data_IF_226208228498
#
_entry.id   IF_226208228498
#
_cell.length_a   1.000
_cell.length_b   1.000
_cell.length_c   1.000
_cell.angle_alpha   90.00
_cell.angle_beta   90.00
_cell.angle_gamma   90.00
#
_symmetry.space_group_name_H-M   'P 1'
#
loop_
_entity.id
_entity.type
_entity.pdbx_description
1 polymer ?
#
# COMPACT_ATOMS: atom_id res chain seq x y z
N UNK A 1 -54.22 -12.44 20.02
CA UNK A 1 -54.03 -10.97 19.66
C UNK A 1 -52.65 -10.86 20.22
N UNK A 2 -52.20 -10.44 21.46
CA UNK A 2 -51.37 -10.30 22.26
C UNK A 2 -49.98 -11.69 21.82
N UNK A 3 -49.98 -12.95 21.75
CA UNK A 3 -49.19 -13.41 21.14
C UNK A 3 -48.58 -13.39 19.46
N UNK A 4 -49.90 -12.42 18.71
CA UNK A 4 -49.39 -12.51 17.76
C UNK A 4 -48.52 -11.38 17.24
N UNK A 5 -48.73 -10.45 17.93
CA UNK A 5 -47.79 -9.39 18.23
C UNK A 5 -46.29 -9.60 18.72
N UNK A 6 -46.17 -10.50 19.66
CA UNK A 6 -44.76 -11.23 19.86
C UNK A 6 -44.01 -11.67 18.96
N UNK A 7 -44.40 -12.52 18.49
CA UNK A 7 -44.24 -13.21 17.24
C UNK A 7 -43.69 -12.30 15.91
N UNK A 8 -44.58 -11.00 15.64
CA UNK A 8 -43.85 -10.51 14.57
C UNK A 8 -42.93 -9.53 15.01
N UNK A 9 -42.63 -9.45 16.30
CA UNK A 9 -41.79 -8.49 17.21
C UNK A 9 -40.24 -9.28 17.37
N UNK A 10 -40.25 -10.98 17.14
CA UNK A 10 -39.11 -11.76 17.02
C UNK A 10 -38.72 -11.22 15.55
N UNK A 11 -39.32 -11.83 14.61
CA UNK A 11 -39.07 -11.72 13.41
C UNK A 11 -38.75 -10.64 12.56
N UNK A 12 -38.97 -9.27 13.27
CA UNK A 12 -38.90 -8.54 12.56
C UNK A 12 -36.83 -7.65 13.34
N UNK A 13 -36.78 -8.68 14.84
CA UNK A 13 -35.36 -8.24 15.05
C UNK A 13 -34.19 -9.16 14.56
N UNK A 14 -35.09 -10.96 13.90
CA UNK A 14 -34.20 -11.85 13.48
C UNK A 14 -34.13 -11.14 11.68
N UNK A 15 -34.50 -10.19 11.37
CA UNK A 15 -34.46 -9.38 9.74
C UNK A 15 -33.09 -8.33 9.89
N UNK A 16 -33.07 -7.58 11.25
CA UNK A 16 -32.23 -6.46 11.68
C UNK A 16 -30.79 -6.86 11.58
N UNK A 17 -30.59 -8.23 11.95
CA UNK A 17 -29.29 -8.61 12.22
C UNK A 17 -28.57 -9.26 11.30
N UNK A 18 -29.26 -9.19 9.66
CA UNK A 18 -28.63 -9.95 8.34
C UNK A 18 -28.20 -8.73 7.67
N UNK A 19 -28.31 -7.23 8.19
CA UNK A 19 -28.01 -6.44 7.59
C UNK A 19 -26.72 -5.53 7.86
N UNK A 20 -25.52 -6.24 8.02
CA UNK A 20 -24.35 -5.53 7.92
C UNK A 20 -23.06 -6.48 7.75
N UNK A 21 -23.02 -7.21 6.52
CA UNK A 21 -22.45 -7.99 6.42
C UNK A 21 -21.49 -6.75 4.97
N UNK A 22 -21.01 -5.56 5.78
CA UNK A 22 -20.29 -4.68 4.66
C UNK A 22 -19.32 -5.62 3.93
N UNK A 23 -19.42 -5.38 2.40
CA UNK A 23 -18.60 -5.93 1.66
C UNK A 23 -17.28 -5.53 2.12
N UNK A 24 -16.21 -6.63 2.15
CA UNK A 24 -15.06 -6.23 2.36
C UNK A 24 -14.66 -6.03 1.22
N UNK A 25 -14.47 -5.15 0.64
CA UNK A 25 -13.79 -5.15 -0.93
C UNK A 25 -12.72 -6.18 -0.67
N UNK A 26 -13.36 -7.03 -1.47
CA UNK A 26 -12.54 -8.22 -2.02
C UNK A 26 -10.91 -7.61 -2.83
N UNK A 27 -9.86 -7.07 -1.89
CA UNK A 27 -8.66 -7.06 -2.51
C UNK A 27 -8.60 -7.66 -3.73
N UNK A 28 -7.28 -7.50 -3.99
CA UNK A 28 -6.85 -7.88 -6.07
C UNK A 28 -6.85 -9.34 -5.62
N UNK A 29 -7.16 -10.16 -6.61
CA UNK A 29 -6.68 -11.86 -6.93
C UNK A 29 -5.31 -12.08 -6.27
N UNK A 30 -5.55 -13.19 -5.08
CA UNK A 30 -3.59 -13.64 -5.13
C UNK A 30 -2.82 -14.17 -6.12
N UNK A 31 -1.44 -13.95 -6.55
CA UNK A 31 -0.97 -14.04 -7.53
C UNK A 31 -1.07 -12.86 -8.54
N UNK A 32 -2.06 -11.56 -8.46
CA UNK A 32 -1.80 -10.30 -9.30
C UNK A 32 -0.54 -9.90 -9.58
N UNK A 33 0.22 -10.15 -10.33
CA UNK A 33 1.62 -9.57 -10.74
C UNK A 33 1.41 -7.86 -10.27
N UNK A 34 2.61 -8.00 -9.53
CA UNK A 34 2.93 -6.34 -9.16
C UNK A 34 3.00 -5.22 -10.33
N UNK A 35 3.25 -5.83 -11.21
CA UNK A 35 4.01 -4.93 -12.52
C UNK A 35 2.38 -4.53 -13.12
N UNK A 36 1.18 -4.94 -12.52
CA UNK A 36 0.05 -4.32 -12.86
C UNK A 36 -0.25 -3.09 -12.33
N UNK A 37 0.13 -2.81 -11.04
CA UNK A 37 -0.06 -2.24 -9.91
C UNK A 37 0.99 -0.54 -10.32
N UNK A 38 1.77 -1.39 -10.90
CA UNK A 38 3.29 -0.26 -11.34
C UNK A 38 2.60 0.45 -12.54
N UNK A 39 2.11 -0.47 -13.36
CA UNK A 39 1.73 0.40 -14.83
C UNK A 39 0.47 1.35 -14.09
N UNK A 40 -0.37 1.10 -13.06
CA UNK A 40 -1.58 1.65 -13.21
C UNK A 40 -0.99 2.94 -12.23
N UNK A 41 0.27 2.90 -11.59
CA UNK A 41 0.75 4.33 -10.76
C UNK A 41 1.14 5.21 -12.29
N UNK A 42 2.13 4.93 -13.09
CA UNK A 42 2.94 5.22 -14.08
C UNK A 42 1.62 5.79 -14.85
N UNK A 43 0.52 5.44 -15.20
CA UNK A 43 -0.39 5.49 -16.17
C UNK A 43 -1.33 7.10 -15.37
N UNK A 44 -1.43 6.94 -14.17
CA UNK A 44 -2.03 8.12 -13.88
C UNK A 44 -1.26 9.14 -13.68
N UNK A 45 0.26 9.37 -14.64
CA UNK A 45 0.49 10.45 -14.07
C UNK A 45 0.29 11.61 -15.15
N UNK A 46 0.17 13.15 -14.58
CA UNK A 46 -0.37 13.99 -15.58
C UNK A 46 0.66 13.77 -17.04
N UNK A 47 -0.19 13.98 -18.24
CA UNK A 47 0.90 14.10 -19.60
C UNK A 47 1.76 14.89 -19.89
N UNK A 48 1.85 15.52 -19.00
CA UNK A 48 2.90 17.02 -18.62
C UNK A 48 3.94 16.58 -17.76
N UNK A 49 3.94 15.32 -16.58
CA UNK A 49 4.68 15.48 -16.11
C UNK A 49 6.50 14.76 -16.50
N UNK A 50 7.35 15.35 -15.95
CA UNK A 50 8.99 14.71 -16.13
C UNK A 50 8.83 12.96 -16.19
N UNK A 51 9.69 12.61 -16.86
CA UNK A 51 9.89 11.10 -16.78
C UNK A 51 10.67 10.48 -15.45
N UNK A 52 9.47 9.36 -14.71
CA UNK A 52 10.30 9.25 -13.45
C UNK A 52 11.14 8.19 -13.72
N UNK A 53 12.66 8.24 -13.77
CA UNK A 53 13.61 7.28 -13.70
C UNK A 53 13.59 6.63 -12.98
N UNK A 54 12.84 5.36 -12.54
CA UNK A 54 13.54 4.46 -11.54
C UNK A 54 13.81 3.08 -11.94
N UNK A 55 14.70 2.37 -11.33
CA UNK A 55 14.97 1.21 -11.32
C UNK A 55 14.91 -0.20 -10.48
N UNK A 56 14.49 -0.79 -10.99
CA UNK A 56 14.31 -2.07 -10.45
C UNK A 56 15.53 -2.52 -9.61
N UNK A 57 15.12 -2.39 -8.34
CA UNK A 57 15.92 -3.30 -6.53
C UNK A 57 16.30 -4.13 -6.72
N UNK A 58 17.10 -5.21 -6.79
CA UNK A 58 17.36 -6.46 -6.46
C UNK A 58 18.19 -6.87 -5.29
N UNK A 59 19.34 -5.86 -5.11
CA UNK A 59 20.04 -6.38 -4.03
C UNK A 59 19.67 -6.08 -3.06
N UNK A 60 19.61 -7.84 -1.84
CA UNK A 60 19.18 -8.02 -1.26
C UNK A 60 19.48 -7.06 0.15
N UNK A 61 20.51 -7.10 0.48
CA UNK A 61 21.35 -6.15 1.32
C UNK A 61 21.20 -4.72 1.36
N UNK A 62 21.17 -4.48 0.46
CA UNK A 62 20.36 -2.91 0.19
C UNK A 62 19.09 -2.79 0.83
N UNK A 63 18.10 -3.77 0.34
CA UNK A 63 16.93 -3.69 0.55
C UNK A 63 16.66 -4.14 1.93
N UNK A 64 17.60 -4.99 2.50
CA UNK A 64 17.47 -4.94 4.18
C UNK A 64 17.73 -3.97 4.78
N UNK A 65 18.49 -3.42 3.73
CA UNK A 65 19.08 -2.19 4.81
C UNK A 65 17.73 -0.70 4.72
N UNK A 66 17.03 -0.72 3.49
CA UNK A 66 16.14 0.50 3.59
C UNK A 66 14.62 -0.27 4.67
N UNK A 67 14.16 -1.27 4.83
CA UNK A 67 13.27 -1.95 4.88
C UNK A 67 13.68 -3.38 5.95
N UNK A 68 14.16 -2.91 7.45
CA UNK A 68 14.52 -4.04 8.48
C UNK A 68 13.82 -4.90 8.77
N UNK A 69 13.68 -6.09 8.70
CA UNK A 69 13.04 -7.34 9.10
C UNK A 69 11.91 -7.61 7.94
N UNK A 70 11.66 -6.93 6.75
CA UNK A 70 11.05 -7.63 5.80
C UNK A 70 11.53 -9.06 5.28
N UNK A 71 13.16 -9.06 5.46
CA UNK A 71 13.57 -10.43 4.83
C UNK A 71 13.14 -11.72 6.62
N UNK A 72 12.40 -11.36 7.41
CA UNK A 72 11.92 -12.39 8.19
C UNK A 72 10.31 -12.37 7.57
N UNK A 73 10.06 -11.96 6.45
CA UNK A 73 7.90 -12.21 6.38
C UNK A 73 8.06 -13.35 4.90
N UNK A 74 7.30 -14.06 4.79
CA UNK A 74 7.31 -14.88 4.01
C UNK A 74 6.35 -13.71 2.42
N UNK A 75 7.41 -13.71 1.50
CA UNK A 75 6.48 -12.87 0.03
C UNK A 75 6.13 -13.50 -0.15
N UNK A 76 5.00 -13.63 -1.76
CA UNK A 76 4.75 -14.19 -2.66
C UNK A 76 5.38 -13.52 -4.23
N UNK A 77 5.15 -12.36 -3.79
CA UNK A 77 5.88 -11.48 -3.96
C UNK A 77 6.21 -10.26 -4.02
N UNK A 78 7.32 -9.49 -4.73
CA UNK A 78 8.19 -8.23 -4.29
C UNK A 78 8.90 -7.15 -5.04
N UNK A 79 8.59 -6.26 -5.58
CA UNK A 79 9.16 -5.01 -6.21
C UNK A 79 9.50 -4.20 -5.84
N UNK A 80 10.66 -3.27 -5.72
CA UNK A 80 11.28 -2.05 -5.35
C UNK A 80 11.67 -1.49 -6.76
N UNK A 81 11.36 -0.29 -6.83
CA UNK A 81 11.39 0.58 -7.61
C UNK A 81 12.18 2.02 -7.34
N UNK A 82 13.24 1.77 -7.56
CA UNK A 82 13.99 3.36 -6.59
C UNK A 82 14.67 3.85 -7.55
N UNK A 83 15.16 5.23 -7.02
CA UNK A 83 15.81 6.26 -8.31
C UNK A 83 17.29 6.23 -7.89
N UNK A 84 17.86 6.48 -9.41
CA UNK A 84 19.48 6.11 -9.67
C UNK A 84 20.07 7.24 -8.30
N UNK A 85 19.52 7.93 -7.76
CA UNK A 85 20.21 8.94 -6.60
C UNK A 85 19.41 9.02 -5.39
N UNK A 86 19.33 8.29 -4.67
CA UNK A 86 18.43 8.43 -3.43
C UNK A 86 19.13 9.65 -2.51
N UNK A 87 18.40 11.08 -3.24
CA UNK A 87 18.55 12.45 -2.58
C UNK A 87 16.73 12.87 -2.97
N UNK A 88 16.63 12.14 -3.87
CA UNK A 88 15.19 12.38 -4.64
C UNK A 88 13.85 11.27 -3.66
N UNK A 89 12.94 12.02 -3.34
CA UNK A 89 11.80 11.76 -2.79
C UNK A 89 10.82 10.83 -3.82
N UNK A 90 11.58 9.99 -4.30
CA UNK A 90 11.11 8.66 -5.30
C UNK A 90 11.12 7.48 -5.22
N UNK A 91 9.73 6.61 -4.58
CA UNK A 91 10.32 5.37 -4.14
C UNK A 91 8.91 4.28 -4.55
N UNK A 92 8.90 3.15 -5.42
CA UNK A 92 7.75 2.89 -5.65
C UNK A 92 8.08 1.01 -4.94
N UNK A 93 7.59 0.20 -3.95
CA UNK A 93 7.56 -0.63 -2.95
C UNK A 93 6.20 -1.42 -2.94
N UNK A 94 5.79 -2.36 -3.90
CA UNK A 94 5.26 -3.12 -3.73
C UNK A 94 5.34 -5.33 -3.07
N UNK A 95 4.66 -5.41 -2.57
CA UNK A 95 4.59 -6.51 -2.11
C UNK A 95 3.19 -7.52 -2.15
N UNK A 96 3.44 -8.57 -2.01
CA UNK A 96 2.21 -9.83 -1.70
C UNK A 96 2.93 -10.62 -0.67
N UNK A 97 2.26 -10.63 0.66
CA UNK A 97 2.49 -11.63 1.52
C UNK A 97 1.68 -13.25 1.47
N UNK A 98 2.31 -14.12 2.19
CA UNK A 98 1.85 -15.21 1.78
C UNK A 98 0.34 -15.02 3.23
N UNK A 99 0.96 -14.72 4.25
CA UNK A 99 0.01 -14.97 5.07
C UNK A 99 -0.70 -13.16 5.38
N UNK A 100 -2.21 -13.67 5.45
CA UNK A 100 -2.49 -12.09 5.67
C UNK A 100 -2.44 -11.44 6.81
N UNK A 101 -1.85 -12.36 8.08
CA UNK A 101 -1.65 -11.75 9.17
C UNK A 101 -0.50 -10.74 9.75
N UNK A 102 0.19 -10.77 8.08
CA UNK A 102 1.65 -10.45 8.39
C UNK A 102 1.69 -8.93 7.19
N UNK A 103 0.36 -9.10 6.94
CA UNK A 103 0.10 -7.76 6.12
C UNK A 103 0.31 -6.05 6.79
N UNK A 104 -0.36 -6.32 8.07
CA UNK A 104 0.23 -4.84 9.14
C UNK A 104 1.55 -4.72 9.36
N UNK A 105 2.41 -5.58 9.83
CA UNK A 105 3.78 -6.00 9.54
C UNK A 105 4.38 -5.57 8.81
N UNK A 106 4.14 -5.42 7.74
CA UNK A 106 4.61 -4.94 5.78
C UNK A 106 4.44 -3.41 5.83
N UNK A 107 3.05 -3.06 6.16
CA UNK A 107 2.98 -1.85 6.20
C UNK A 107 3.54 -0.96 7.64
N UNK A 108 4.03 -1.46 9.03
CA UNK A 108 4.73 -1.37 9.90
C UNK A 108 6.15 -0.37 9.13
N UNK A 109 6.87 -1.52 8.84
CA UNK A 109 8.20 -1.77 8.09
C UNK A 109 8.32 -0.88 6.83
N UNK A 110 7.15 -0.01 6.08
CA UNK A 110 7.33 0.28 4.87
C UNK A 110 6.70 1.80 5.51
N UNK A 111 5.60 1.78 6.62
CA UNK A 111 5.85 3.21 7.61
C UNK A 111 7.12 3.74 8.06
N UNK A 112 8.14 3.16 8.93
CA UNK A 112 9.27 3.27 8.99
C UNK A 112 9.90 3.38 8.29
N UNK A 113 10.69 2.85 6.71
CA UNK A 113 10.68 3.75 5.92
C UNK A 113 10.62 5.09 5.26
N UNK A 114 9.41 5.38 5.53
CA UNK A 114 8.82 6.84 5.56
C UNK A 114 9.02 7.57 6.38
N UNK A 115 9.35 7.34 7.63
CA UNK A 115 9.16 8.11 8.92
C UNK A 115 11.08 8.58 8.86
N UNK A 116 11.85 7.49 8.47
CA UNK A 116 13.47 7.37 8.17
C UNK A 116 13.82 8.25 7.00
N UNK A 117 13.42 8.38 5.96
CA UNK A 117 13.34 9.08 4.86
C UNK A 117 13.09 10.70 5.33
N UNK A 118 11.70 10.82 6.72
CA UNK A 118 11.10 12.26 6.25
C UNK A 118 12.26 12.78 7.58
N UNK A 119 12.74 11.94 8.33
CA UNK A 119 13.99 12.37 9.03
C UNK A 119 15.08 12.94 9.19
N UNK A 120 15.08 12.84 7.87
CA UNK A 120 17.01 12.98 7.11
C UNK A 120 17.21 14.04 6.90
N UNK A 121 17.64 14.77 8.27
CA UNK A 121 18.19 16.41 8.22
C UNK A 121 19.47 16.62 7.31
N UNK A 122 19.91 15.93 6.53
CA UNK A 122 21.39 15.86 5.85
C UNK A 122 21.02 16.66 4.22
N UNK A 123 19.32 15.88 4.30
CA UNK A 123 19.05 16.48 2.83
C UNK A 123 17.60 16.89 2.88
N UNK A 124 17.01 18.57 3.35
CA UNK A 124 15.60 18.71 4.01
C UNK A 124 14.84 18.78 3.17
N UNK A 125 15.38 18.99 1.78
CA UNK A 125 14.12 19.19 1.03
C UNK A 125 13.78 17.99 0.25
N UNK A 126 14.42 16.71 0.56
CA UNK A 126 13.94 15.32 0.23
C UNK A 126 12.86 14.62 1.76
N UNK A 127 13.55 15.42 2.98
CA UNK A 127 12.92 14.96 4.13
C UNK A 127 11.24 15.55 3.25
N UNK A 128 11.00 17.09 3.17
CA UNK A 128 9.66 17.51 3.31
C UNK A 128 9.26 16.46 2.19
N UNK A 129 9.77 16.20 1.11
CA UNK A 129 9.16 15.37 -0.16
C UNK A 129 8.91 13.30 0.66
N UNK A 130 9.51 13.61 1.49
CA UNK A 130 8.94 12.24 2.46
C UNK A 130 7.58 12.45 3.60
N UNK A 131 7.55 13.74 3.87
CA UNK A 131 6.61 14.13 4.71
C UNK A 131 5.24 14.40 4.69
N UNK A 132 4.84 14.73 3.02
CA UNK A 132 4.15 15.42 2.00
C UNK A 132 3.58 14.52 0.97
N UNK A 133 4.61 13.33 0.26
CA UNK A 133 4.06 12.80 -0.75
C UNK A 133 4.20 11.47 -0.64
N UNK A 134 4.13 11.02 0.78
CA UNK A 134 4.83 9.24 1.02
C UNK A 134 3.65 8.59 1.44
N UNK A 135 3.13 7.23 0.89
CA UNK A 135 2.05 7.10 1.95
C UNK A 135 2.28 5.07 1.32
N UNK A 136 1.71 4.68 2.60
CA UNK A 136 1.58 3.33 2.62
C UNK A 136 -0.14 2.92 2.10
N UNK A 137 -0.50 2.10 1.12
CA UNK A 137 -1.84 1.48 1.11
C UNK A 137 -1.79 -0.15 0.79
N UNK A 138 -3.07 -0.56 1.25
CA UNK A 138 -2.65 -2.35 1.67
C UNK A 138 -4.44 -2.55 1.20
N UNK A 139 -4.77 -3.92 0.44
CA UNK A 139 -5.72 -4.37 -0.02
C UNK A 139 -5.50 -5.98 -0.03
N UNK A 140 -6.46 -6.63 0.61
CA UNK A 140 -5.84 -7.77 0.63
C UNK A 140 -4.63 -8.27 1.45
N UNK A 141 -3.98 -9.47 0.83
CA UNK A 141 -2.77 -9.61 0.89
C UNK A 141 -1.35 -8.56 0.43
N UNK A 142 -1.71 -7.90 0.02
CA UNK A 142 -0.89 -6.83 -1.00
C UNK A 142 -0.70 -5.25 -0.11
N UNK A 143 0.30 -4.97 -0.31
CA UNK A 143 0.80 -3.80 0.50
C UNK A 143 1.82 -3.35 -0.36
N UNK A 144 1.44 -1.75 -0.29
CA UNK A 144 2.51 -0.80 -1.49
C UNK A 144 2.96 0.63 -0.32
N UNK A 145 4.25 0.71 -0.57
CA UNK A 145 4.62 1.94 0.08
C UNK A 145 5.02 2.67 -1.66
N UNK A 146 4.28 4.15 -1.64
CA UNK A 146 4.90 4.70 -2.64
C UNK A 146 5.27 6.15 -2.21
N UNK A 147 6.40 6.97 -2.64
CA UNK A 147 6.46 8.42 -2.55
C UNK A 147 7.26 8.86 -3.90
N UNK A 148 6.61 9.92 -4.11
CA UNK A 148 6.30 10.40 -5.57
C UNK A 148 7.44 12.29 -5.46
N UNK A 149 7.46 12.37 -6.23
CA UNK A 149 7.87 13.93 -6.42
C UNK A 149 6.84 15.22 -6.22
N UNK A 150 6.86 16.63 -5.71
CA UNK A 150 5.92 17.39 -6.16
C UNK A 150 5.30 17.15 -7.58
N UNK A 151 4.11 17.53 -7.69
CA UNK A 151 3.27 17.47 -8.85
C UNK A 151 3.23 15.91 -9.82
N UNK A 152 3.27 14.78 -9.08
CA UNK A 152 3.15 13.63 -8.99
C UNK A 152 1.51 12.95 -8.53
N UNK A 153 1.15 12.28 -8.84
CA UNK A 153 -0.25 11.77 -8.64
C UNK A 153 0.06 9.95 -8.18
N UNK A 154 0.01 10.30 -6.81
CA UNK A 154 -0.63 8.39 -6.27
C UNK A 154 -2.25 8.52 -6.52
N UNK A 155 -2.28 7.36 -6.99
CA UNK A 155 -3.67 7.12 -6.91
C UNK A 155 -4.03 6.58 -5.71
N UNK A 156 -5.63 7.29 -5.29
CA UNK A 156 -6.30 6.85 -4.04
C UNK A 156 -6.54 5.84 -3.54
N UNK A 157 -6.20 4.47 -4.55
CA UNK A 157 -6.36 3.15 -4.43
C UNK A 157 -5.58 2.35 -5.67
N UNK A 158 -4.21 2.14 -5.78
CA UNK A 158 -3.62 1.21 -6.36
C UNK A 158 -3.94 0.07 -6.97
N UNK A 159 -4.51 -0.37 -5.46
CA UNK A 159 -4.94 -2.08 -5.81
C UNK A 159 -6.51 -2.04 -6.63
N UNK A 160 -7.43 -0.85 -7.00
CA UNK A 160 -8.54 -1.26 -8.14
C UNK A 160 -7.99 -0.65 -9.32
N UNK A 161 -7.50 -2.02 -9.88
CA UNK A 161 -7.15 -1.78 -11.49
C UNK A 161 -8.21 -3.28 -12.17
#
# INVERSE_FOLDING_TARGET
MKRLIALLLVVLIAVSLYGCAGEKSKGPEPGTPLNTFYQAIMDAQPENAEELILFEESNPDLIASFYPGLDSIELSQQAFYMPPIATHPCEIVLVEVKNDADVQKVADIFQARIDMGADNTNYPESAAGWQLYAQVQKSGNFVCMIVLPEGYVIPENVFEV
#
